data_IF_127883276267
#
_entry.id   IF_127883276267
#
_cell.length_a   1.000
_cell.length_b   1.000
_cell.length_c   1.000
_cell.angle_alpha   90.00
_cell.angle_beta   90.00
_cell.angle_gamma   90.00
#
_symmetry.space_group_name_H-M   'P 1'
#
loop_
_entity.id
_entity.type
_entity.pdbx_description
1 polymer ?
#
# COMPACT_ATOMS: atom_id res chain seq x y z
N UNK A 1 11.24 12.07 -3.47
CA UNK A 1 10.57 11.27 -4.55
C UNK A 1 9.58 10.92 -4.61
N UNK A 2 8.30 11.76 -3.91
CA UNK A 2 6.94 11.11 -3.33
C UNK A 2 5.84 11.97 -4.47
N UNK A 3 6.02 13.13 -4.60
CA UNK A 3 5.04 13.84 -5.30
C UNK A 3 5.25 13.83 -7.16
N UNK A 4 6.79 13.21 -7.38
CA UNK A 4 6.80 13.33 -8.90
C UNK A 4 5.99 11.86 -9.50
N UNK A 5 5.99 10.72 -8.33
CA UNK A 5 4.71 9.74 -8.95
C UNK A 5 3.58 9.49 -8.95
N UNK A 6 3.20 10.88 -7.87
CA UNK A 6 1.62 10.98 -8.26
C UNK A 6 1.33 12.06 -8.91
N UNK A 7 2.47 13.00 -9.62
CA UNK A 7 2.18 13.88 -10.34
C UNK A 7 2.29 12.98 -12.04
N UNK A 8 2.97 11.82 -12.12
CA UNK A 8 3.20 11.34 -13.59
C UNK A 8 1.97 10.09 -13.16
N UNK A 9 1.63 9.44 -12.54
CA UNK A 9 -0.18 8.99 -12.17
C UNK A 9 -0.76 9.92 -12.64
N UNK A 10 -1.24 11.36 -11.99
CA UNK A 10 -2.21 12.38 -12.59
C UNK A 10 -1.82 12.33 -13.86
N UNK A 11 -0.94 12.84 -14.27
CA UNK A 11 -0.60 12.98 -15.88
C UNK A 11 -1.37 12.04 -16.78
N UNK A 12 -0.83 10.50 -16.45
CA UNK A 12 -1.35 9.36 -17.44
C UNK A 12 -3.07 9.50 -17.21
N UNK A 13 -3.80 9.02 -16.06
CA UNK A 13 -4.80 9.62 -15.61
C UNK A 13 -5.61 10.79 -16.82
N UNK A 14 -5.03 11.88 -16.42
CA UNK A 14 -5.53 13.06 -17.41
C UNK A 14 -5.09 12.93 -18.77
N UNK A 15 -4.02 12.84 -18.81
CA UNK A 15 -3.85 12.85 -20.60
C UNK A 15 -3.58 11.92 -21.64
N UNK A 16 -3.60 10.34 -20.96
CA UNK A 16 -3.41 9.57 -21.64
C UNK A 16 -4.88 8.78 -21.50
N UNK A 17 -5.58 8.75 -20.90
CA UNK A 17 -7.14 8.22 -20.85
C UNK A 17 -7.03 6.62 -20.51
N UNK A 18 -6.26 6.13 -19.43
CA UNK A 18 -5.67 5.04 -18.65
C UNK A 18 -6.90 5.11 -17.58
N UNK A 19 -7.73 4.59 -17.60
CA UNK A 19 -8.73 3.53 -16.58
C UNK A 19 -7.96 2.45 -15.89
N UNK A 20 -7.66 2.97 -14.55
CA UNK A 20 -7.21 1.95 -13.84
C UNK A 20 -8.00 1.08 -13.35
N UNK A 21 -7.88 -0.13 -12.83
CA UNK A 21 -8.63 -1.08 -11.82
C UNK A 21 -8.74 -0.30 -10.34
N UNK A 22 -9.78 -0.15 -9.98
CA UNK A 22 -9.54 -0.02 -8.69
C UNK A 22 -8.39 -0.35 -7.65
N UNK A 23 -8.48 -1.64 -7.39
CA UNK A 23 -7.25 -2.66 -7.10
C UNK A 23 -5.86 -2.17 -7.23
N UNK A 24 -5.52 -1.32 -8.95
CA UNK A 24 -4.21 -0.91 -8.91
C UNK A 24 -4.07 0.37 -8.34
N UNK A 25 -5.19 1.33 -8.44
CA UNK A 25 -5.11 2.66 -8.07
C UNK A 25 -5.09 2.30 -6.22
N UNK A 26 -5.85 1.86 -5.33
CA UNK A 26 -5.60 1.00 -4.34
C UNK A 26 -4.10 0.84 -3.97
N UNK A 27 -3.98 -0.47 -4.42
CA UNK A 27 -2.09 -0.76 -4.56
C UNK A 27 -0.77 0.09 -4.49
N UNK A 28 -1.79 1.34 -5.69
CA UNK A 28 -0.33 2.44 -5.41
C UNK A 28 -0.23 3.21 -4.31
N UNK A 29 -2.01 3.73 -3.87
CA UNK A 29 -1.78 4.34 -2.99
C UNK A 29 -1.10 3.76 -1.30
N UNK A 30 -1.88 2.42 -1.53
CA UNK A 30 -1.03 1.96 -0.18
C UNK A 30 0.31 2.05 -0.18
N UNK A 31 0.93 1.36 -1.31
CA UNK A 31 3.03 1.58 -1.56
C UNK A 31 3.35 2.96 -1.14
N UNK A 32 2.87 4.05 -1.50
CA UNK A 32 3.00 5.21 -1.36
C UNK A 32 2.78 5.55 -0.14
N UNK A 33 2.01 5.26 1.20
CA UNK A 33 1.64 5.35 2.53
C UNK A 33 2.64 4.67 3.27
N UNK A 34 3.02 3.43 2.79
CA UNK A 34 4.46 2.64 3.63
C UNK A 34 5.52 2.99 2.87
N UNK A 35 5.58 3.51 2.34
CA UNK A 35 7.06 4.28 1.86
C UNK A 35 7.30 5.36 2.80
N UNK A 36 6.26 6.30 2.69
CA UNK A 36 6.06 7.47 4.08
C UNK A 36 6.15 7.20 5.43
N UNK A 37 5.71 5.93 5.82
CA UNK A 37 5.20 5.78 6.93
C UNK A 37 6.92 4.83 7.52
N UNK A 38 7.40 4.18 6.63
CA UNK A 38 8.77 3.74 6.50
C UNK A 38 10.07 4.77 6.65
N UNK A 39 9.92 5.96 5.92
CA UNK A 39 10.83 7.10 6.12
C UNK A 39 10.76 8.25 7.29
N UNK A 40 9.59 8.03 7.86
CA UNK A 40 9.49 8.43 9.03
C UNK A 40 9.71 7.43 10.22
N UNK A 41 9.20 5.98 10.15
CA UNK A 41 9.95 5.38 11.35
C UNK A 41 11.55 5.12 11.29
N UNK A 42 12.30 5.67 9.82
CA UNK A 42 13.68 5.16 9.73
C UNK A 42 14.52 7.27 10.20
N UNK A 43 13.35 7.86 10.27
CA UNK A 43 14.17 9.45 11.13
C UNK A 43 13.38 9.54 12.25
N UNK A 44 12.68 9.10 12.97
CA UNK A 44 12.47 8.61 14.37
C UNK A 44 13.86 7.54 14.92
N UNK A 45 14.03 6.24 14.22
CA UNK A 45 14.77 5.71 14.84
C UNK A 45 16.32 6.40 14.92
N UNK A 46 16.41 6.86 14.20
CA UNK A 46 18.31 7.82 14.12
C UNK A 46 17.90 8.99 15.09
N UNK A 47 16.98 9.06 15.87
CA UNK A 47 16.90 10.36 16.86
C UNK A 47 16.70 9.83 18.07
N UNK A 48 17.62 9.95 19.49
CA UNK A 48 18.14 9.73 20.65
C UNK A 48 16.30 9.04 21.49
N UNK A 49 16.09 10.11 21.70
CA UNK A 49 15.16 10.89 22.52
C UNK A 49 13.56 10.09 21.18
N UNK A 50 13.48 9.82 20.69
CA UNK A 50 12.19 9.02 19.66
C UNK A 50 13.09 7.79 18.96
N UNK A 51 14.24 6.98 19.83
CA UNK A 51 14.41 5.87 18.88
C UNK A 51 13.28 4.44 19.34
N UNK A 52 12.99 4.48 20.55
CA UNK A 52 11.75 3.52 20.45
C UNK A 52 10.52 3.76 20.10
N UNK A 53 10.31 4.50 19.75
CA UNK A 53 9.42 5.17 18.74
C UNK A 53 9.21 4.79 17.38
N UNK A 54 10.85 5.11 17.02
CA UNK A 54 10.87 5.10 15.41
C UNK A 54 11.09 3.60 15.59
N UNK A 55 11.74 2.71 16.11
CA UNK A 55 11.90 1.03 16.18
C UNK A 55 10.64 0.45 16.30
N UNK A 56 9.61 0.79 16.86
CA UNK A 56 8.31 0.93 16.98
C UNK A 56 7.09 0.40 15.78
N UNK A 57 7.44 1.55 15.15
CA UNK A 57 6.86 2.45 14.07
C UNK A 57 7.32 1.23 12.99
N UNK A 58 9.09 0.94 12.68
CA UNK A 58 9.28 0.41 11.99
C UNK A 58 8.42 -1.52 12.22
N UNK A 59 8.54 -1.64 13.07
CA UNK A 59 7.95 -3.22 13.40
C UNK A 59 6.24 -3.37 13.07
N UNK A 60 5.32 -2.11 13.56
CA UNK A 60 4.33 -2.10 12.94
C UNK A 60 4.48 -2.36 11.55
N UNK A 61 4.86 -1.31 10.55
CA UNK A 61 5.25 -1.95 9.64
C UNK A 61 5.46 -3.02 8.68
N UNK A 62 6.33 -3.64 9.08
CA UNK A 62 7.00 -4.93 9.11
C UNK A 62 5.91 -5.68 8.96
N UNK A 63 4.97 -6.09 10.40
CA UNK A 63 3.91 -6.69 10.68
C UNK A 63 2.85 -6.71 9.11
N UNK A 64 2.55 -5.17 9.04
CA UNK A 64 1.39 -4.72 8.01
C UNK A 64 1.67 -5.34 6.72
N UNK A 65 2.78 -5.24 6.13
CA UNK A 65 3.75 -5.64 5.20
C UNK A 65 3.56 -7.11 4.99
N UNK A 66 3.71 -7.46 6.41
CA UNK A 66 3.99 -9.13 5.78
C UNK A 66 2.37 -9.93 6.31
N UNK A 67 1.38 -9.37 6.69
CA UNK A 67 0.24 -9.57 6.57
C UNK A 67 -0.40 -10.19 4.78
N UNK A 68 -0.03 -11.48 4.37
CA UNK A 68 -0.63 -11.42 3.57
C UNK A 68 -2.03 -11.38 3.89
N UNK A 69 -2.94 -11.06 2.71
CA UNK A 69 -4.38 -10.99 2.26
C UNK A 69 -5.28 -12.36 2.38
N UNK A 70 -5.23 -12.48 3.99
CA UNK A 70 -6.65 -13.86 4.43
C UNK A 70 -7.87 -12.95 3.78
N UNK A 71 -7.92 -12.84 2.82
CA UNK A 71 -9.10 -12.97 2.40
C UNK A 71 -9.34 -14.36 1.85
N UNK A 72 -10.48 -14.85 1.91
CA UNK A 72 -10.88 -16.27 1.55
C UNK A 72 -11.71 -15.95 -0.14
N UNK A 73 -11.08 -16.44 -1.06
CA UNK A 73 -11.29 -16.41 -2.02
C UNK A 73 -12.57 -17.26 -2.11
N UNK A 74 -13.88 -17.01 -1.76
CA UNK A 74 -15.12 -17.74 -1.87
C UNK A 74 -16.24 -16.71 -2.90
N UNK A 75 -15.99 -16.89 -3.81
CA UNK A 75 -16.66 -16.40 -4.73
C UNK A 75 -16.16 -16.60 -6.28
N UNK A 76 -16.31 -18.46 -6.31
CA UNK A 76 -16.33 -19.29 -7.65
C UNK A 76 -17.92 -19.58 -7.74
N UNK A 77 -18.58 -19.31 -8.74
CA UNK A 77 -20.22 -19.78 -8.77
C UNK A 77 -20.25 -20.68 -9.35
N UNK A 78 -20.51 -21.77 -8.32
CA UNK A 78 -20.65 -23.11 -8.40
C UNK A 78 -22.27 -23.05 -9.50
N UNK A 79 -21.91 -23.71 -10.71
CA UNK A 79 -23.13 -23.60 -11.79
C UNK A 79 -24.35 -24.99 -10.66
N UNK A 80 -24.91 -24.58 -10.78
CA UNK A 80 -26.03 -25.09 -10.25
C UNK A 80 -26.54 -26.57 -10.76
N UNK A 81 -27.53 -27.26 -9.45
CA UNK A 81 -27.20 -28.83 -10.19
C UNK A 81 -28.20 -28.88 -11.19
N UNK A 82 -27.70 -30.04 -12.01
CA UNK A 82 -28.53 -30.52 -13.31
C UNK A 82 -29.38 -30.61 -12.85
N UNK A 83 -31.00 -31.35 -13.42
CA UNK A 83 -32.09 -32.11 -12.90
C UNK A 83 -32.09 -33.68 -13.20
#
# INVERSE_FOLDING_TARGET
MGYALLWQTRNQMVHENKTWIASEQLKLMWTSCIRQLSSIARKEYTKPHTRTKGLQLQLSIDCLTSMDVEAPQDDEPHPPPAP
#
